data_IF_869667272485
#
_entry.id   IF_869667272485
#
_cell.length_a   1.000
_cell.length_b   1.000
_cell.length_c   1.000
_cell.angle_alpha   90.00
_cell.angle_beta   90.00
_cell.angle_gamma   90.00
#
_symmetry.space_group_name_H-M   'P 1'
#
loop_
_entity.id
_entity.type
_entity.pdbx_description
1 polymer ?
#
# COMPACT_ATOMS: atom_id res chain seq x y z
N UNK A 1 -34.21 0.49 -35.99
CA UNK A 1 -33.04 0.41 -35.76
C UNK A 1 -32.19 -0.18 -37.22
N UNK A 2 -30.77 0.61 -37.79
CA UNK A 2 -30.53 -0.13 -38.89
C UNK A 2 -29.47 -1.41 -38.01
N UNK A 3 -29.36 -2.89 -38.54
CA UNK A 3 -28.68 -3.69 -38.15
C UNK A 3 -27.24 -3.32 -37.85
N UNK A 4 -26.50 -2.29 -39.07
CA UNK A 4 -25.14 -1.78 -39.01
C UNK A 4 -24.90 -0.94 -37.91
N UNK A 5 -26.05 -0.45 -37.47
CA UNK A 5 -25.04 -0.12 -36.49
C UNK A 5 -25.62 -0.34 -35.16
N UNK A 6 -26.06 -1.95 -35.00
CA UNK A 6 -26.29 -2.30 -33.69
C UNK A 6 -24.79 -3.23 -33.89
N UNK A 7 -24.57 -3.39 -35.12
CA UNK A 7 -23.38 -4.78 -34.76
C UNK A 7 -22.11 -3.84 -34.77
N UNK A 8 -21.89 -2.50 -35.17
CA UNK A 8 -20.80 -0.95 -34.75
C UNK A 8 -20.89 -0.69 -33.36
N UNK A 9 -22.21 -0.93 -32.46
CA UNK A 9 -22.19 -0.54 -31.18
C UNK A 9 -21.86 -2.07 -30.59
N UNK A 10 -22.40 -3.28 -30.93
CA UNK A 10 -21.71 -4.13 -30.22
C UNK A 10 -20.26 -4.58 -30.12
N UNK A 11 -19.95 -4.04 -31.35
CA UNK A 11 -18.40 -4.73 -31.29
C UNK A 11 -17.61 -3.29 -30.33
N UNK A 12 -17.96 -2.15 -30.26
CA UNK A 12 -17.58 -1.07 -29.87
C UNK A 12 -17.26 -1.12 -27.94
N UNK A 13 -18.71 -1.58 -27.89
CA UNK A 13 -18.69 -2.66 -26.13
C UNK A 13 -18.32 -3.56 -26.22
N UNK A 14 -17.61 -4.15 -26.84
CA UNK A 14 -17.04 -5.19 -26.68
C UNK A 14 -15.13 -4.56 -26.33
N UNK A 15 -14.59 -4.27 -27.22
CA UNK A 15 -13.27 -3.54 -27.10
C UNK A 15 -13.27 -2.42 -25.99
N UNK A 16 -13.84 -1.84 -25.47
CA UNK A 16 -14.25 -1.00 -24.21
C UNK A 16 -13.81 -2.10 -23.12
N UNK A 17 -14.38 -3.31 -22.89
CA UNK A 17 -14.56 -4.05 -21.52
C UNK A 17 -12.85 -4.80 -21.62
N UNK A 18 -12.01 -4.93 -22.63
CA UNK A 18 -10.84 -5.53 -22.69
C UNK A 18 -10.05 -4.54 -22.76
N UNK A 19 -9.94 -3.41 -22.33
CA UNK A 19 -9.05 -1.96 -21.22
C UNK A 19 -9.34 -1.96 -20.26
N UNK A 20 -10.21 -2.54 -19.43
CA UNK A 20 -10.52 -2.70 -18.02
C UNK A 20 -9.02 -3.65 -17.32
N UNK A 21 -8.03 -3.06 -16.74
CA UNK A 21 -7.01 -3.87 -16.31
C UNK A 21 -7.01 -3.37 -14.40
N UNK A 22 -7.69 -4.46 -13.69
CA UNK A 22 -7.38 -3.72 -12.17
C UNK A 22 -5.95 -3.17 -12.08
N UNK A 23 -5.48 -2.90 -11.26
CA UNK A 23 -4.65 -2.70 -10.94
C UNK A 23 -3.63 -3.51 -10.08
N UNK A 24 -2.62 -4.28 -10.13
CA UNK A 24 -1.71 -5.04 -9.19
C UNK A 24 -1.39 -4.40 -7.71
N UNK A 25 -2.17 -4.68 -6.94
CA UNK A 25 -1.77 -4.53 -5.48
C UNK A 25 0.02 -4.84 -5.33
N UNK A 26 0.53 -3.51 -4.90
CA UNK A 26 2.10 -3.87 -4.71
C UNK A 26 2.31 -5.02 -3.85
N UNK A 27 2.96 -6.01 -3.98
CA UNK A 27 3.42 -7.44 -2.81
C UNK A 27 4.14 -6.46 -1.41
N UNK A 28 3.89 -6.96 -0.42
CA UNK A 28 4.06 -5.57 0.69
C UNK A 28 5.30 -6.47 0.75
N UNK A 29 6.61 -5.45 1.18
CA UNK A 29 7.99 -5.48 1.92
C UNK A 29 7.81 -5.72 3.83
N UNK A 30 8.35 -7.20 4.38
CA UNK A 30 8.02 -6.81 5.68
C UNK A 30 9.20 -6.38 5.95
N UNK A 31 9.22 -5.81 7.06
CA UNK A 31 10.75 -5.31 7.91
C UNK A 31 10.51 -5.53 9.77
N UNK A 32 11.54 -5.26 10.33
CA UNK A 32 11.69 -4.87 11.72
C UNK A 32 12.49 -3.60 12.07
N UNK A 33 11.92 -2.68 13.29
CA UNK A 33 12.50 -1.56 13.67
C UNK A 33 12.86 -1.70 15.25
N UNK A 34 13.83 -2.01 15.78
CA UNK A 34 14.32 -1.94 16.86
C UNK A 34 14.56 -0.69 17.58
N UNK A 35 13.32 -0.44 18.85
CA UNK A 35 14.29 0.44 19.84
C UNK A 35 14.69 -0.07 21.15
N UNK A 36 16.17 0.64 21.28
CA UNK A 36 16.49 -0.03 22.23
C UNK A 36 16.79 0.77 23.63
N UNK A 37 16.55 0.12 24.66
CA UNK A 37 16.04 1.64 26.26
C UNK A 37 14.89 1.70 26.14
N UNK A 38 13.47 1.12 25.60
CA UNK A 38 12.59 1.74 25.54
C UNK A 38 11.97 2.27 26.43
N UNK A 39 11.40 3.43 26.94
CA UNK A 39 11.11 3.60 28.25
C UNK A 39 9.29 3.89 27.85
N UNK A 40 8.66 2.79 28.82
CA UNK A 40 7.35 3.24 29.19
C UNK A 40 7.11 4.02 29.60
N UNK A 41 5.51 4.93 29.46
CA UNK A 41 4.88 5.82 30.53
C UNK A 41 5.11 5.57 31.65
N UNK A 42 4.92 4.47 32.18
CA UNK A 42 5.07 3.65 33.75
C UNK A 42 6.26 3.84 34.63
N UNK A 43 7.46 4.03 33.34
CA UNK A 43 8.88 4.06 33.80
C UNK A 43 10.01 2.91 34.09
N UNK A 44 8.92 1.85 33.41
CA UNK A 44 9.83 0.41 32.99
C UNK A 44 10.55 0.66 31.90
N UNK A 45 11.41 0.11 31.81
CA UNK A 45 12.16 -0.05 30.47
C UNK A 45 12.51 -1.56 29.78
N UNK A 46 12.06 -1.45 28.39
CA UNK A 46 12.79 -2.70 27.64
C UNK A 46 13.93 -2.58 27.28
N UNK A 47 14.95 -3.79 27.72
CA UNK A 47 15.85 -3.26 26.80
C UNK A 47 15.82 -3.29 25.47
N UNK A 48 14.79 -3.96 24.96
CA UNK A 48 14.58 -3.60 23.24
C UNK A 48 13.53 -3.68 22.88
N UNK A 49 12.71 -3.03 22.18
CA UNK A 49 11.43 -2.87 21.49
C UNK A 49 11.54 -3.42 19.85
N UNK A 50 10.48 -4.26 19.31
CA UNK A 50 11.07 -4.69 18.13
C UNK A 50 9.66 -4.63 17.48
N UNK A 51 9.47 -3.17 16.28
CA UNK A 51 8.09 -3.28 15.81
C UNK A 51 8.78 -3.89 14.37
N UNK A 52 7.44 -5.15 14.11
CA UNK A 52 7.19 -5.23 12.96
C UNK A 52 6.59 -4.44 11.95
N UNK A 53 7.14 -4.10 10.75
CA UNK A 53 6.07 -3.86 9.88
C UNK A 53 6.36 -4.07 8.60
N UNK A 54 5.24 -3.57 7.30
CA UNK A 54 4.89 -3.88 5.96
C UNK A 54 5.34 -2.58 5.39
N UNK A 55 5.59 -2.25 4.30
CA UNK A 55 5.73 -1.43 3.46
C UNK A 55 5.24 -1.94 1.72
N UNK A 56 4.60 -0.75 1.46
CA UNK A 56 3.62 -1.22 -0.02
C UNK A 56 4.47 -0.11 -0.83
N UNK A 57 5.12 0.08 -2.17
CA UNK A 57 5.51 0.89 -3.37
C UNK A 57 6.88 0.96 -2.81
N UNK A 58 6.87 2.10 -3.35
CA UNK A 58 8.49 3.29 -3.38
C UNK A 58 8.76 4.44 -2.62
N UNK A 59 9.26 3.78 -1.48
CA UNK A 59 10.01 5.32 -1.16
C UNK A 59 10.09 6.82 -2.36
N UNK A 60 9.97 7.86 -2.06
CA UNK A 60 10.43 8.97 -2.76
C UNK A 60 11.26 9.98 -2.01
N UNK A 61 12.38 10.52 -2.31
CA UNK A 61 13.14 11.20 -1.59
C UNK A 61 13.56 12.41 -1.98
N UNK A 62 13.48 13.39 -1.55
CA UNK A 62 13.78 14.35 -1.53
C UNK A 62 15.63 15.21 -1.67
N UNK A 63 15.80 15.93 -1.91
CA UNK A 63 17.37 16.46 -2.15
C UNK A 63 18.34 15.81 -0.75
N UNK A 64 17.50 15.95 0.35
CA UNK A 64 17.96 15.75 1.47
C UNK A 64 17.88 14.32 1.86
N UNK A 65 17.46 13.52 1.15
CA UNK A 65 16.75 12.11 1.35
C UNK A 65 15.93 11.78 2.26
N UNK A 66 15.30 12.88 2.66
CA UNK A 66 13.79 12.00 3.40
C UNK A 66 13.00 11.87 2.23
N UNK A 67 12.13 10.64 3.17
CA UNK A 67 10.85 10.05 2.20
C UNK A 67 9.62 11.13 2.22
N UNK A 68 9.31 11.65 1.37
CA UNK A 68 8.29 12.95 0.89
C UNK A 68 6.85 12.33 1.10
N UNK A 69 6.67 10.96 0.19
CA UNK A 69 5.61 10.22 -0.10
C UNK A 69 4.93 9.02 1.07
N UNK A 70 5.97 9.39 2.59
CA UNK A 70 5.46 8.39 3.32
C UNK A 70 4.00 8.29 3.85
N UNK A 71 3.22 7.27 4.39
CA UNK A 71 1.70 7.40 4.81
C UNK A 71 1.82 6.40 5.85
N UNK A 72 1.32 6.35 7.28
CA UNK A 72 1.45 5.63 8.13
C UNK A 72 -0.37 5.03 8.57
N UNK A 73 -0.04 3.88 8.10
CA UNK A 73 -1.56 2.75 8.18
C UNK A 73 -1.46 2.18 9.76
N UNK A 74 -2.58 1.88 10.71
CA UNK A 74 -2.65 1.22 12.01
C UNK A 74 -3.32 0.58 12.17
N UNK A 75 -3.00 -0.71 12.26
CA UNK A 75 -4.46 -1.57 12.81
C UNK A 75 -5.29 -1.70 13.79
N UNK A 76 -6.13 -2.65 13.58
CA UNK A 76 -6.93 -2.35 15.08
C UNK A 76 -6.47 -3.26 15.90
N UNK A 77 -7.28 -3.98 17.39
CA UNK A 77 -6.64 -4.08 18.20
C UNK A 77 -6.10 -5.92 17.90
N UNK A 78 -7.04 -6.61 16.97
CA UNK A 78 -6.93 -7.70 16.72
C UNK A 78 -5.93 -7.98 15.51
N UNK A 79 -5.87 -6.62 14.14
CA UNK A 79 -4.85 -7.34 13.40
C UNK A 79 -3.23 -6.72 13.56
N UNK A 80 -2.78 -6.97 12.41
CA UNK A 80 -1.48 -7.31 12.75
C UNK A 80 -0.75 -6.66 11.00
N UNK A 81 0.55 -6.11 10.92
CA UNK A 81 0.77 -5.76 10.22
C UNK A 81 2.20 -5.09 9.78
#
# INVERSE_FOLDING_TARGET
>A
MNPTIRIFVTLLSGLAASVASAGDYPTPTEGDYTIRDFKFTSGETLPELRLHYRTIGKPEKDAQGKTTNAVLIMHGTTGSG
#
